data_IF_680110769438
#
_entry.id   IF_680110769438
#
_cell.length_a   1.000
_cell.length_b   1.000
_cell.length_c   1.000
_cell.angle_alpha   90.00
_cell.angle_beta   90.00
_cell.angle_gamma   90.00
#
_symmetry.space_group_name_H-M   'P 1'
#
loop_
_entity.id
_entity.type
_entity.pdbx_description
1 polymer ?
#
# COMPACT_ATOMS: atom_id res chain seq x y z
N UNK A 1 11.25 -22.62 28.62
CA UNK A 1 9.68 -22.58 28.46
C UNK A 1 9.36 -21.60 28.23
N UNK A 2 9.08 -21.17 26.27
CA UNK A 2 8.84 -19.72 26.00
C UNK A 2 7.18 -20.10 25.59
N UNK A 3 6.64 -18.91 25.89
CA UNK A 3 5.13 -18.88 26.10
C UNK A 3 4.81 -18.24 24.50
N UNK A 4 5.25 -19.15 23.99
CA UNK A 4 4.91 -18.85 22.27
C UNK A 4 4.49 -19.69 20.93
N UNK A 5 4.16 -20.96 21.82
CA UNK A 5 3.94 -22.14 20.66
C UNK A 5 2.39 -22.43 21.56
N UNK A 6 1.71 -21.68 21.49
CA UNK A 6 -0.07 -22.47 21.56
C UNK A 6 -0.65 -21.72 20.85
N UNK A 7 -0.97 -22.26 19.53
CA UNK A 7 -2.26 -22.62 18.80
C UNK A 7 -1.79 -23.10 17.60
N UNK A 8 -1.02 -24.19 17.70
CA UNK A 8 -0.93 -25.09 16.53
C UNK A 8 -1.27 -26.55 16.64
N UNK A 9 -2.68 -27.42 16.33
CA UNK A 9 -3.04 -28.61 16.76
C UNK A 9 -4.42 -28.92 17.58
N UNK A 10 -5.25 -28.12 16.99
CA UNK A 10 -6.82 -28.87 17.00
C UNK A 10 -6.94 -28.93 15.20
N UNK A 11 -7.48 -29.98 15.07
CA UNK A 11 -7.87 -30.82 13.44
C UNK A 11 -6.87 -31.72 12.35
N UNK A 12 -6.84 -32.87 13.48
CA UNK A 12 -6.81 -34.01 12.34
C UNK A 12 -7.37 -35.40 13.57
N UNK A 13 -8.37 -35.89 12.91
CA UNK A 13 -9.15 -36.29 12.60
C UNK A 13 -10.28 -37.35 12.41
N UNK A 14 -11.41 -37.08 11.68
CA UNK A 14 -12.65 -37.90 11.45
C UNK A 14 -12.37 -39.22 10.34
N UNK A 15 -12.79 -40.26 10.81
CA UNK A 15 -12.49 -41.09 9.69
C UNK A 15 -13.23 -41.23 8.22
N UNK A 16 -12.58 -41.59 7.69
CA UNK A 16 -13.14 -42.02 6.08
C UNK A 16 -14.64 -42.01 5.59
N UNK A 17 -15.10 -41.72 4.77
CA UNK A 17 -16.40 -42.19 4.08
C UNK A 17 -17.31 -40.80 3.60
N UNK A 18 -17.28 -41.03 2.03
CA UNK A 18 -17.83 -40.48 1.37
C UNK A 18 -18.87 -39.60 0.43
N UNK A 19 -18.51 -39.10 -0.79
CA UNK A 19 -19.41 -38.43 -1.55
C UNK A 19 -19.20 -36.77 -1.47
N UNK A 20 -18.86 -36.71 -2.52
CA UNK A 20 -19.49 -35.85 -3.71
C UNK A 20 -19.01 -34.40 -3.43
N UNK A 21 -19.10 -33.53 -4.96
CA UNK A 21 -19.37 -32.32 -5.35
C UNK A 21 -18.35 -31.33 -4.93
N UNK A 22 -17.71 -30.79 -6.27
CA UNK A 22 -16.47 -29.78 -6.15
C UNK A 22 -16.96 -28.62 -5.34
N UNK A 23 -16.23 -28.15 -4.20
CA UNK A 23 -15.86 -26.85 -3.84
C UNK A 23 -15.58 -25.55 -5.11
N UNK A 24 -16.70 -25.35 -5.15
CA UNK A 24 -16.28 -23.87 -6.42
C UNK A 24 -16.04 -22.70 -5.08
N UNK A 25 -14.55 -22.54 -5.51
CA UNK A 25 -14.38 -21.39 -4.77
C UNK A 25 -14.66 -20.13 -4.82
N UNK A 26 -15.66 -19.71 -4.32
CA UNK A 26 -16.22 -18.93 -4.37
C UNK A 26 -15.37 -17.55 -4.00
N UNK A 27 -14.51 -16.79 -5.11
CA UNK A 27 -13.96 -15.62 -4.55
C UNK A 27 -14.98 -14.55 -4.29
N UNK A 28 -14.85 -14.82 -3.05
CA UNK A 28 -15.67 -13.14 -2.25
C UNK A 28 -14.73 -12.56 -3.00
N UNK A 29 -15.87 -11.82 -3.69
CA UNK A 29 -15.22 -10.02 -4.69
C UNK A 29 -15.36 -9.10 -3.69
N UNK A 30 -14.13 -8.99 -3.30
CA UNK A 30 -13.75 -7.56 -2.18
C UNK A 30 -14.56 -6.56 -3.11
N UNK A 31 -15.29 -5.90 -2.60
CA UNK A 31 -15.94 -4.32 -3.38
C UNK A 31 -14.50 -3.96 -3.25
N UNK A 32 -14.52 -2.94 -4.72
CA UNK A 32 -13.80 -2.31 -5.45
C UNK A 32 -13.43 -1.60 -4.28
N UNK A 33 -11.78 -1.52 -3.94
CA UNK A 33 -11.45 -0.66 -3.10
C UNK A 33 -11.22 0.64 -4.10
N UNK A 34 -12.08 2.18 -3.33
CA UNK A 34 -12.01 3.19 -3.87
C UNK A 34 -10.21 3.82 -3.74
N UNK A 35 -9.71 3.43 -4.49
CA UNK A 35 -7.89 4.29 -5.03
C UNK A 35 -8.19 6.01 -4.59
N UNK A 36 -7.20 6.08 -3.60
CA UNK A 36 -7.23 7.61 -3.48
C UNK A 36 -7.17 8.00 -4.91
N UNK A 37 -7.53 9.00 -5.41
CA UNK A 37 -7.61 10.01 -7.20
C UNK A 37 -6.51 10.57 -7.01
N UNK A 38 -5.83 10.20 -7.74
CA UNK A 38 -4.60 10.91 -8.53
C UNK A 38 -4.20 12.27 -9.26
N UNK A 39 -3.75 12.89 -8.28
CA UNK A 39 -3.75 14.15 -8.47
C UNK A 39 -2.28 14.74 -8.31
N UNK A 40 -1.41 14.41 -9.77
CA UNK A 40 -0.19 15.41 -9.19
C UNK A 40 -0.40 17.03 -9.26
N UNK A 41 -0.93 17.80 -9.65
CA UNK A 41 -1.34 18.78 -9.98
C UNK A 41 -1.18 19.34 -8.30
N UNK A 42 -1.89 18.64 -7.22
CA UNK A 42 -2.23 19.15 -6.05
C UNK A 42 -1.34 18.73 -5.03
N UNK A 43 -0.65 17.55 -5.36
CA UNK A 43 0.18 16.60 -4.62
C UNK A 43 1.32 16.59 -5.42
N UNK A 44 2.25 16.82 -5.92
CA UNK A 44 3.39 16.69 -7.10
C UNK A 44 4.37 16.03 -6.19
N UNK A 45 5.36 15.27 -6.71
CA UNK A 45 6.60 15.30 -7.06
C UNK A 45 7.16 14.50 -7.99
N UNK A 46 8.58 15.27 -7.93
CA UNK A 46 9.71 14.84 -9.18
C UNK A 46 10.52 13.74 -8.46
N UNK A 47 10.82 12.37 -9.84
CA UNK A 47 11.74 11.38 -9.40
C UNK A 47 12.52 11.40 -10.72
N UNK A 48 14.18 12.25 -10.51
CA UNK A 48 15.21 11.48 -11.71
C UNK A 48 15.72 10.56 -11.53
N UNK A 49 15.57 9.76 -12.60
CA UNK A 49 15.76 8.38 -12.48
C UNK A 49 16.38 8.02 -13.88
N UNK A 50 17.63 7.14 -13.63
CA UNK A 50 18.80 6.76 -14.98
C UNK A 50 18.67 5.44 -15.28
N UNK A 51 18.14 5.19 -16.22
CA UNK A 51 17.50 3.95 -16.63
C UNK A 51 19.23 3.11 -16.97
N UNK A 52 18.76 1.91 -17.52
CA UNK A 52 19.75 0.71 -17.68
C UNK A 52 20.79 1.31 -18.74
N UNK A 53 19.99 2.22 -19.75
CA UNK A 53 21.06 2.30 -21.17
C UNK A 53 21.97 3.91 -20.22
N UNK A 54 21.52 4.39 -19.00
CA UNK A 54 22.66 5.13 -18.44
C UNK A 54 21.65 6.84 -19.27
N UNK A 55 20.24 6.74 -19.72
CA UNK A 55 19.46 8.03 -20.27
C UNK A 55 18.69 8.39 -18.39
N UNK A 56 18.88 9.81 -18.28
CA UNK A 56 17.97 10.79 -17.48
C UNK A 56 16.88 10.49 -17.76
N UNK A 57 15.63 10.09 -16.94
CA UNK A 57 14.27 10.49 -17.33
C UNK A 57 14.17 11.13 -16.13
N UNK A 58 12.80 11.87 -16.18
CA UNK A 58 11.84 12.39 -15.03
C UNK A 58 10.60 12.30 -14.90
N UNK A 59 10.44 11.87 -14.12
CA UNK A 59 9.05 11.37 -13.31
C UNK A 59 7.87 12.52 -13.00
N UNK A 60 6.94 13.22 -13.24
CA UNK A 60 6.38 13.48 -12.62
C UNK A 60 4.40 12.54 -11.62
N UNK A 61 5.17 12.78 -10.42
CA UNK A 61 3.97 11.89 -9.85
C UNK A 61 3.12 12.62 -8.77
N UNK A 62 2.32 11.71 -8.19
CA UNK A 62 1.69 11.97 -6.76
C UNK A 62 2.02 11.55 -5.71
N UNK A 63 2.61 12.17 -4.71
CA UNK A 63 3.66 11.66 -3.14
C UNK A 63 2.84 10.94 -2.45
N UNK A 64 1.12 10.71 -2.44
CA UNK A 64 0.69 10.04 -1.24
C UNK A 64 0.34 8.71 -1.89
N UNK A 65 0.92 8.59 -3.10
CA UNK A 65 0.90 7.34 -4.06
C UNK A 65 2.26 6.85 -3.63
N UNK A 66 2.91 7.81 -3.01
CA UNK A 66 4.67 6.58 -3.00
C UNK A 66 4.25 5.48 -2.08
N UNK A 67 5.41 4.60 -2.39
CA UNK A 67 5.00 3.42 -1.39
C UNK A 67 6.87 2.72 -1.65
N UNK A 68 7.43 2.29 -0.42
CA UNK A 68 8.30 1.53 -0.24
C UNK A 68 8.11 0.29 -0.04
N UNK A 69 9.07 -0.81 -0.42
CA UNK A 69 9.09 -1.71 -0.54
C UNK A 69 10.88 -2.16 -0.83
N UNK A 70 11.33 -2.41 0.41
CA UNK A 70 12.75 -2.94 0.37
C UNK A 70 13.67 -1.89 -0.49
N UNK A 71 14.13 -2.33 -1.37
CA UNK A 71 14.97 -1.17 -2.45
C UNK A 71 14.22 -0.77 -3.15
N UNK A 72 13.03 -0.97 -3.86
CA UNK A 72 11.88 -0.20 -4.43
C UNK A 72 11.33 0.51 -3.97
N UNK A 73 10.76 1.97 -5.04
CA UNK A 73 10.05 2.52 -4.16
C UNK A 73 8.50 2.31 -5.82
N UNK A 74 7.35 2.64 -5.52
CA UNK A 74 6.43 2.85 -6.49
C UNK A 74 5.75 3.79 -6.14
N UNK A 75 5.42 4.66 -7.24
CA UNK A 75 4.27 6.12 -7.71
C UNK A 75 3.53 5.76 -8.49
N UNK A 76 2.60 6.54 -8.28
CA UNK A 76 2.02 6.62 -9.81
C UNK A 76 1.87 8.18 -10.79
N UNK A 77 2.21 8.05 -11.76
CA UNK A 77 3.26 9.18 -12.37
C UNK A 77 1.86 9.83 -13.89
N UNK A 78 2.38 11.09 -13.98
CA UNK A 78 1.52 12.10 -14.65
C UNK A 78 1.31 11.35 -16.51
N UNK A 79 0.66 11.36 -17.05
CA UNK A 79 -0.74 11.74 -17.29
C UNK A 79 -1.39 10.62 -16.86
N UNK A 80 -0.98 9.43 -17.23
CA UNK A 80 -1.66 8.33 -17.15
C UNK A 80 -2.36 7.70 -15.60
N UNK A 81 -1.89 8.18 -14.51
CA UNK A 81 -1.84 7.83 -13.46
C UNK A 81 -1.15 6.34 -13.57
N UNK A 82 -0.70 5.78 -14.29
CA UNK A 82 0.04 4.62 -14.02
C UNK A 82 1.22 4.45 -12.79
N UNK A 83 0.72 2.85 -12.40
CA UNK A 83 2.02 2.71 -11.08
C UNK A 83 3.01 2.05 -11.44
N UNK A 84 4.32 2.76 -11.53
CA UNK A 84 5.57 2.13 -11.57
C UNK A 84 6.66 2.17 -10.49
N UNK A 85 7.23 1.61 -10.84
CA UNK A 85 8.24 1.15 -9.82
C UNK A 85 9.99 0.87 -9.99
N UNK A 86 10.45 2.23 -9.41
CA UNK A 86 11.78 2.29 -9.98
C UNK A 86 12.79 1.74 -8.65
N UNK A 87 14.09 1.58 -8.67
CA UNK A 87 14.99 0.81 -7.89
C UNK A 87 15.57 2.23 -7.22
N UNK A 88 15.66 2.37 -5.79
CA UNK A 88 16.20 3.36 -5.54
C UNK A 88 17.63 3.98 -5.72
N UNK A 89 18.89 2.82 -6.17
CA UNK A 89 20.25 2.77 -6.16
C UNK A 89 20.06 4.11 -7.65
N UNK A 90 18.97 4.31 -8.64
CA UNK A 90 19.35 4.96 -9.67
C UNK A 90 18.32 5.88 -9.34
N UNK A 91 18.08 6.27 -8.58
CA UNK A 91 17.22 8.23 -8.34
C UNK A 91 18.33 8.69 -7.80
N UNK A 92 18.05 9.80 -8.86
CA UNK A 92 19.35 11.06 -8.70
C UNK A 92 19.05 11.50 -7.43
N UNK A 93 17.63 11.94 -6.99
CA UNK A 93 17.03 13.15 -6.24
C UNK A 93 16.69 12.27 -4.63
N UNK A 94 17.44 10.85 -4.64
CA UNK A 94 16.54 10.27 -3.64
C UNK A 94 16.21 10.55 -2.26
N UNK A 95 17.23 11.61 -2.02
CA UNK A 95 16.84 11.87 -0.47
C UNK A 95 15.33 13.16 -0.22
N UNK A 96 15.00 13.60 -1.48
CA UNK A 96 13.52 14.12 -1.52
C UNK A 96 12.62 13.40 -1.95
N UNK A 97 12.60 12.41 -2.20
CA UNK A 97 12.15 11.35 -2.70
C UNK A 97 11.77 10.61 -1.05
N UNK A 98 12.84 10.30 -0.48
CA UNK A 98 12.81 9.93 0.89
C UNK A 98 12.10 10.45 1.69
N UNK A 99 12.03 11.90 1.54
CA UNK A 99 11.40 12.70 2.85
C UNK A 99 10.28 13.04 2.25
N UNK A 100 9.63 12.84 0.97
CA UNK A 100 8.42 12.36 0.88
C UNK A 100 7.24 10.86 1.13
N UNK A 101 8.45 10.05 1.32
CA UNK A 101 7.63 8.48 2.04
C UNK A 101 7.94 8.87 3.44
N UNK A 102 8.65 9.59 3.89
CA UNK A 102 8.35 9.70 5.66
C UNK A 102 7.72 10.70 6.16
N UNK A 103 6.50 11.21 5.22
CA UNK A 103 5.57 12.13 5.31
C UNK A 103 4.39 11.18 5.33
N UNK A 104 4.43 10.07 4.71
CA UNK A 104 3.58 9.07 4.73
C UNK A 104 2.97 8.73 5.99
N UNK A 105 1.44 8.16 5.97
CA UNK A 105 1.08 7.55 7.17
C UNK A 105 1.88 5.64 7.04
N UNK A 106 2.27 5.28 7.89
CA UNK A 106 2.46 3.53 7.76
C UNK A 106 1.61 2.93 7.35
N UNK A 107 2.11 1.49 6.59
CA UNK A 107 1.16 0.38 6.49
C UNK A 107 0.09 0.14 6.93
N UNK A 108 0.27 0.55 8.66
CA UNK A 108 -0.34 0.33 9.89
C UNK A 108 -1.88 1.23 10.33
N UNK A 109 -0.91 2.53 9.47
CA UNK A 109 -2.60 3.63 10.16
C UNK A 109 -2.99 3.63 8.82
N UNK A 110 -2.23 3.62 7.78
CA UNK A 110 -3.23 3.48 6.28
C UNK A 110 -3.96 2.13 6.57
N UNK A 111 -4.18 0.99 6.98
CA UNK A 111 -4.94 0.19 7.14
C UNK A 111 -5.99 0.70 8.11
N UNK A 112 -5.80 1.39 9.24
CA UNK A 112 -6.67 2.18 10.15
C UNK A 112 -7.60 3.20 9.70
N UNK A 113 -6.87 3.91 8.99
CA UNK A 113 -7.65 5.05 7.94
C UNK A 113 -9.21 4.65 7.08
N UNK A 114 -8.32 3.19 6.74
CA UNK A 114 -9.11 2.75 5.49
C UNK A 114 -10.22 1.99 6.32
N UNK A 115 -9.93 1.86 7.48
CA UNK A 115 -11.09 0.57 7.81
C UNK A 115 -12.42 1.38 8.25
N UNK A 116 -11.99 2.39 8.83
CA UNK A 116 -12.76 3.14 9.65
C UNK A 116 -13.73 4.02 8.68
N UNK A 117 -12.71 4.72 7.27
CA UNK A 117 -13.64 5.05 6.23
C UNK A 117 -14.56 4.27 5.34
N UNK A 118 -14.02 3.29 5.40
CA UNK A 118 -15.44 2.30 4.40
C UNK A 118 -16.33 1.52 5.42
N UNK A 119 -16.19 1.46 6.79
CA UNK A 119 -17.31 1.52 7.77
C UNK A 119 -18.12 2.37 8.26
N UNK A 120 -17.98 3.46 8.03
CA UNK A 120 -18.51 4.85 8.46
C UNK A 120 -18.36 4.99 10.20
N UNK A 121 -17.18 3.94 10.76
CA UNK A 121 -17.50 4.71 12.15
C UNK A 121 -15.89 5.12 12.69
N UNK A 122 -15.88 5.86 13.88
CA UNK A 122 -15.03 6.46 14.43
C UNK A 122 -14.12 5.90 14.93
N UNK A 123 -12.84 6.03 15.61
CA UNK A 123 -12.09 6.03 16.97
C UNK A 123 -11.15 6.75 17.23
N UNK A 124 -10.82 7.15 18.57
CA UNK A 124 -9.95 7.75 19.13
C UNK A 124 -8.66 8.37 17.98
N UNK A 125 -7.96 6.86 17.97
CA UNK A 125 -6.82 6.84 17.06
C UNK A 125 -7.06 7.16 15.40
N UNK A 126 -8.33 7.09 14.91
CA UNK A 126 -8.63 7.68 13.40
C UNK A 126 -8.47 8.98 13.70
N UNK A 127 -9.25 9.55 14.44
CA UNK A 127 -9.32 11.18 14.51
C UNK A 127 -7.98 11.30 14.69
N UNK A 128 -6.50 10.93 15.55
CA UNK A 128 -6.04 11.63 15.72
C UNK A 128 -4.82 11.04 14.40
N UNK A 129 -5.38 10.36 13.86
CA UNK A 129 -4.72 9.57 12.64
C UNK A 129 -4.89 10.87 11.02
N UNK A 130 -5.84 11.50 11.50
CA UNK A 130 -6.76 12.44 10.45
C UNK A 130 -6.09 13.69 10.68
N UNK A 131 -5.73 14.25 12.18
CA UNK A 131 -5.12 15.53 12.31
C UNK A 131 -3.66 15.29 11.81
N UNK A 132 -2.99 14.26 12.11
CA UNK A 132 -1.51 13.96 11.37
C UNK A 132 -1.54 14.24 9.78
N UNK A 133 -2.89 13.42 8.81
CA UNK A 133 -2.66 13.35 7.47
C UNK A 133 -3.60 13.71 7.46
N UNK A 134 -4.09 15.51 7.18
CA UNK A 134 -5.37 15.49 6.40
C UNK A 134 -6.03 15.35 5.60
N UNK A 135 -4.50 15.02 4.40
CA UNK A 135 -4.85 14.58 3.20
C UNK A 135 -5.55 13.33 2.96
N UNK A 136 -5.49 12.68 3.73
CA UNK A 136 -5.67 11.52 3.87
C UNK A 136 -7.69 11.12 4.58
N UNK A 137 -8.13 12.16 4.57
CA UNK A 137 -9.53 12.51 5.08
C UNK A 137 -10.61 12.11 3.59
#
# INVERSE_FOLDING_TARGET
>A
MGLFDLLRNLFNAPPAGELGSGADSVRTHRAPRNPMPFDPSKYPISVEYENFLGEQKTFLGDWRSLRTRRHHISLSVAPTGRRITLSQDRIQNLAEVATAVARLPTGQQRRIIAFHKNRGTTSPLYESLLDNFPEWR
#
